data_IF_336262842877
#
_entry.id   IF_336262842877
#
_cell.length_a   1.000
_cell.length_b   1.000
_cell.length_c   1.000
_cell.angle_alpha   90.00
_cell.angle_beta   90.00
_cell.angle_gamma   90.00
#
_symmetry.space_group_name_H-M   'P 1'
#
loop_
_entity.id
_entity.type
_entity.pdbx_description
1 polymer ?
#
# COMPACT_ATOMS: atom_id res chain seq x y z
N UNK A 1 23.04 -23.38 25.32
CA UNK A 1 23.54 -21.95 24.39
C UNK A 1 22.43 -21.30 23.82
N UNK A 2 22.82 -19.56 24.37
CA UNK A 2 22.09 -18.83 24.14
C UNK A 2 22.07 -18.59 22.51
N UNK A 3 20.60 -18.57 22.10
CA UNK A 3 20.56 -18.31 20.67
C UNK A 3 20.54 -17.15 20.50
N UNK A 4 22.10 -16.61 19.91
CA UNK A 4 22.05 -15.20 19.24
C UNK A 4 21.78 -15.06 17.95
N UNK A 5 20.84 -14.09 17.59
CA UNK A 5 20.16 -13.62 16.14
C UNK A 5 21.45 -12.95 15.91
N UNK A 6 20.89 -12.71 14.71
CA UNK A 6 21.83 -12.25 13.26
C UNK A 6 22.73 -10.92 13.85
N UNK A 7 21.60 -10.48 14.70
CA UNK A 7 22.06 -8.90 15.06
C UNK A 7 23.64 -8.77 16.05
N UNK A 8 24.00 -10.13 16.86
CA UNK A 8 24.39 -10.28 17.86
C UNK A 8 23.60 -9.94 19.41
N UNK A 9 22.34 -9.75 19.56
CA UNK A 9 21.33 -10.00 20.58
C UNK A 9 20.74 -11.17 20.99
N UNK A 10 20.72 -11.77 22.11
CA UNK A 10 20.36 -12.18 22.80
C UNK A 10 18.54 -12.24 22.37
N UNK A 11 17.72 -13.72 22.55
CA UNK A 11 16.16 -13.72 22.49
C UNK A 11 15.60 -12.86 23.31
N UNK A 12 16.00 -12.56 24.71
CA UNK A 12 15.86 -11.64 25.47
C UNK A 12 15.47 -10.62 25.70
N UNK A 13 16.94 -10.03 24.84
CA UNK A 13 17.39 -8.62 24.23
C UNK A 13 15.97 -7.93 23.10
N UNK A 14 15.72 -9.14 22.21
CA UNK A 14 14.73 -8.85 21.17
C UNK A 14 13.66 -8.52 21.59
N UNK A 15 12.97 -9.11 22.60
CA UNK A 15 11.57 -9.21 22.64
C UNK A 15 11.82 -8.06 24.26
N UNK A 16 13.35 -7.77 24.40
CA UNK A 16 12.49 -6.33 25.31
C UNK A 16 12.62 -5.09 24.51
N UNK A 17 13.05 -5.00 23.72
CA UNK A 17 13.69 -3.95 22.43
C UNK A 17 12.32 -3.69 21.60
N UNK A 18 11.50 -5.02 21.26
CA UNK A 18 10.37 -4.93 21.10
C UNK A 18 8.97 -4.64 22.00
N UNK A 19 9.00 -4.78 23.15
CA UNK A 19 8.51 -4.42 24.15
C UNK A 19 8.20 -2.81 24.38
N UNK A 20 9.55 -2.43 24.46
CA UNK A 20 9.74 -1.30 24.46
C UNK A 20 8.84 -0.21 23.64
N UNK A 21 9.56 -0.64 22.05
CA UNK A 21 8.82 0.11 21.35
C UNK A 21 7.35 -0.43 20.85
N UNK A 22 6.43 -1.13 21.54
CA UNK A 22 5.10 -0.98 21.80
C UNK A 22 4.53 -0.42 22.67
N UNK A 23 5.13 -0.32 23.33
CA UNK A 23 5.29 0.56 24.63
C UNK A 23 5.51 1.93 24.23
N UNK A 24 6.22 2.74 23.67
CA UNK A 24 6.31 3.73 22.96
C UNK A 24 5.27 4.01 21.95
N UNK A 25 5.06 3.16 21.05
CA UNK A 25 4.04 3.37 20.43
C UNK A 25 2.39 3.60 20.54
N UNK A 26 2.29 2.92 21.93
CA UNK A 26 1.22 2.83 22.41
C UNK A 26 1.10 4.47 23.35
N UNK A 27 2.33 4.59 24.11
CA UNK A 27 1.70 5.66 24.27
C UNK A 27 1.67 7.43 23.78
N UNK A 28 2.72 6.77 22.44
CA UNK A 28 2.21 8.06 20.70
C UNK A 28 0.97 8.05 20.46
N UNK A 29 0.54 7.04 20.61
CA UNK A 29 -0.91 6.31 19.58
C UNK A 29 -2.13 7.36 20.92
N UNK A 30 -1.46 6.92 21.85
CA UNK A 30 -2.66 7.45 23.20
C UNK A 30 -2.46 9.15 23.30
N UNK A 31 -1.54 9.90 23.16
CA UNK A 31 -1.28 11.19 23.23
C UNK A 31 -1.80 11.74 21.75
N UNK A 32 -1.51 11.03 20.74
CA UNK A 32 -2.14 11.66 19.50
C UNK A 32 -3.88 11.74 19.36
N UNK A 33 -4.42 10.17 19.85
CA UNK A 33 -5.92 10.30 19.99
C UNK A 33 -6.60 11.28 20.88
N UNK A 34 -5.50 11.66 22.50
CA UNK A 34 -6.08 12.38 23.36
C UNK A 34 -6.18 14.38 22.30
N UNK A 35 -5.13 14.36 21.64
CA UNK A 35 -5.06 15.66 20.89
C UNK A 35 -6.04 15.66 19.94
N UNK A 36 -6.36 14.71 19.21
CA UNK A 36 -7.80 14.64 18.13
C UNK A 36 -9.10 14.94 19.09
N UNK A 37 -9.19 13.97 20.16
CA UNK A 37 -10.31 14.05 20.84
C UNK A 37 -10.28 15.94 21.32
N UNK A 38 -9.24 16.53 21.91
CA UNK A 38 -9.00 17.90 21.96
C UNK A 38 -9.52 18.39 21.38
N UNK A 39 -8.98 18.55 20.03
CA UNK A 39 -9.53 19.21 19.04
C UNK A 39 -11.33 18.94 18.33
N UNK A 40 -11.28 17.88 18.36
CA UNK A 40 -12.80 17.40 17.85
C UNK A 40 -14.00 18.01 18.92
N UNK A 41 -13.72 18.44 20.30
CA UNK A 41 -14.14 19.00 21.48
C UNK A 41 -14.52 20.27 21.19
N UNK A 42 -13.13 20.73 20.41
CA UNK A 42 -13.88 22.75 20.38
C UNK A 42 -14.67 22.77 18.90
N UNK A 43 -13.94 22.07 18.08
CA UNK A 43 -14.84 21.79 16.60
C UNK A 43 -16.67 21.84 16.99
N UNK A 44 -17.55 22.67 16.47
CA UNK A 44 -18.77 22.75 16.27
C UNK A 44 -19.84 21.20 14.92
N UNK A 45 -20.74 21.06 15.93
CA UNK A 45 -21.57 19.45 15.27
C UNK A 45 -21.14 19.49 13.85
N UNK A 46 -21.88 20.62 13.31
CA UNK A 46 -21.66 20.65 11.69
C UNK A 46 -20.38 20.67 11.46
N UNK A 47 -18.95 21.31 11.80
CA UNK A 47 -17.57 20.95 11.30
C UNK A 47 -17.18 19.42 11.91
N UNK A 48 -18.13 18.96 12.60
CA UNK A 48 -17.65 17.42 12.92
C UNK A 48 -18.40 16.57 11.83
N UNK A 49 -19.52 16.22 11.54
CA UNK A 49 -19.92 16.09 10.76
C UNK A 49 -19.67 15.70 9.08
N UNK A 50 -19.05 17.10 8.82
CA UNK A 50 -18.07 17.21 7.56
C UNK A 50 -16.91 16.36 7.31
N UNK A 51 -16.06 16.55 8.59
CA UNK A 51 -15.03 15.63 8.56
C UNK A 51 -15.44 14.30 8.77
N UNK A 52 -16.07 13.47 9.31
CA UNK A 52 -16.83 12.59 8.98
C UNK A 52 -17.29 11.99 7.52
N UNK A 53 -17.97 12.56 7.41
CA UNK A 53 -18.65 13.09 5.67
C UNK A 53 -17.58 12.97 4.78
N UNK A 54 -16.55 13.71 5.08
CA UNK A 54 -15.44 13.07 4.40
C UNK A 54 -14.62 12.34 3.98
N UNK A 55 -14.21 11.61 5.17
CA UNK A 55 -13.44 10.28 5.45
C UNK A 55 -14.41 9.06 4.37
N UNK A 56 -15.72 9.03 4.56
CA UNK A 56 -16.74 8.42 4.10
C UNK A 56 -16.50 8.38 2.57
N UNK A 57 -16.78 9.70 2.17
CA UNK A 57 -16.74 9.70 0.54
C UNK A 57 -15.76 9.73 -0.13
N UNK A 58 -14.41 9.73 0.50
CA UNK A 58 -13.22 9.40 0.01
C UNK A 58 -13.25 7.73 0.21
N UNK A 59 -13.80 6.76 1.12
CA UNK A 59 -13.34 5.45 1.18
C UNK A 59 -14.56 5.02 0.03
N UNK A 60 -15.83 5.50 -0.24
CA UNK A 60 -16.73 5.29 -0.93
C UNK A 60 -16.29 5.20 -2.59
N UNK A 61 -15.63 6.47 -2.65
CA UNK A 61 -15.15 6.66 -3.98
C UNK A 61 -13.90 5.50 -4.31
N UNK A 62 -13.24 5.41 -3.53
CA UNK A 62 -12.14 4.36 -3.47
C UNK A 62 -12.82 2.90 -3.53
N UNK A 63 -13.23 2.47 -2.65
CA UNK A 63 -14.68 1.14 -3.12
C UNK A 63 -14.60 1.13 -4.35
N UNK A 64 -15.25 1.90 -4.96
CA UNK A 64 -16.10 1.87 -5.92
C UNK A 64 -15.69 1.86 -7.47
N UNK A 65 -13.87 2.28 -7.34
CA UNK A 65 -12.80 2.53 -8.23
C UNK A 65 -12.28 0.87 -8.23
N UNK A 66 -12.00 0.27 -7.09
CA UNK A 66 -11.33 -0.77 -6.78
C UNK A 66 -12.20 -2.15 -7.48
N UNK A 67 -13.43 -1.78 -7.19
CA UNK A 67 -14.53 -2.56 -7.72
C UNK A 67 -14.82 -2.42 -9.08
N UNK A 68 -14.60 -1.79 -9.71
CA UNK A 68 -14.27 -1.34 -11.53
C UNK A 68 -13.33 -2.26 -11.64
N UNK A 69 -12.26 -2.24 -11.26
CA UNK A 69 -10.98 -3.39 -11.28
C UNK A 69 -10.73 -4.78 -11.10
N UNK A 70 -12.16 -4.94 -10.68
CA UNK A 70 -12.24 -6.24 -9.72
C UNK A 70 -11.78 -6.75 -8.78
N UNK A 71 -10.85 -5.73 -8.34
CA UNK A 71 -9.66 -5.37 -7.07
C UNK A 71 -10.15 -5.79 -5.71
N UNK A 72 -11.36 -6.01 -5.89
CA UNK A 72 -12.48 -5.93 -4.36
C UNK A 72 -12.63 -7.49 -3.99
N UNK A 73 -11.79 -8.19 -3.19
CA UNK A 73 -11.74 -9.47 -2.99
C UNK A 73 -13.47 -10.10 -2.48
N UNK A 74 -13.87 -11.06 -2.79
CA UNK A 74 -14.96 -11.46 -2.50
C UNK A 74 -15.20 -12.00 -0.89
N UNK A 75 -14.11 -11.94 -0.20
CA UNK A 75 -13.96 -12.56 1.29
C UNK A 75 -14.18 -11.76 2.20
N UNK A 76 -14.19 -10.29 1.44
CA UNK A 76 -13.64 -9.01 2.33
C UNK A 76 -14.41 -9.36 3.61
N UNK A 77 -14.43 -9.16 4.86
CA UNK A 77 -15.60 -8.62 5.72
C UNK A 77 -15.41 -7.82 5.76
N UNK A 78 -16.97 -7.26 6.78
CA UNK A 78 -17.29 -5.82 6.98
C UNK A 78 -16.10 -5.28 7.79
N UNK A 79 -15.76 -6.09 9.26
CA UNK A 79 -14.40 -5.88 10.12
C UNK A 79 -13.53 -5.15 8.93
N UNK A 80 -13.39 -5.20 7.85
CA UNK A 80 -12.24 -5.22 6.79
C UNK A 80 -12.62 -3.75 6.63
N UNK A 81 -13.87 -3.61 5.82
CA UNK A 81 -14.57 -2.20 5.02
C UNK A 81 -14.10 -1.61 6.73
N UNK A 82 -14.35 -1.82 7.66
CA UNK A 82 -14.79 -0.96 8.72
C UNK A 82 -12.75 -0.30 8.74
N UNK A 83 -11.76 -1.69 9.06
CA UNK A 83 -10.41 -1.00 8.53
C UNK A 83 -9.94 -0.81 7.51
N UNK A 84 -10.61 -0.49 6.36
CA UNK A 84 -10.41 0.63 5.38
C UNK A 84 -10.65 1.86 5.72
N UNK A 85 -11.82 2.21 6.51
CA UNK A 85 -12.29 3.18 6.52
C UNK A 85 -11.60 4.08 7.70
N UNK A 86 -11.08 3.13 8.57
CA UNK A 86 -10.41 3.58 9.61
C UNK A 86 -8.91 4.50 8.95
N UNK A 87 -8.65 4.15 8.13
CA UNK A 87 -7.37 4.34 7.55
C UNK A 87 -7.67 5.75 6.68
N UNK A 88 -8.78 5.87 6.14
CA UNK A 88 -9.64 7.33 5.75
C UNK A 88 -9.60 8.37 6.40
N UNK A 89 -10.09 7.91 7.76
CA UNK A 89 -10.19 8.64 8.69
C UNK A 89 -8.92 9.11 9.97
N UNK A 90 -8.02 8.59 9.73
CA UNK A 90 -6.17 8.45 10.00
C UNK A 90 -5.91 9.66 9.02
N UNK A 91 -6.41 9.68 7.28
CA UNK A 91 -5.66 11.10 6.97
C UNK A 91 -6.02 11.81 7.27
N UNK A 92 -7.26 11.95 7.42
CA UNK A 92 -8.05 13.47 7.57
C UNK A 92 -7.49 14.01 9.13
N UNK A 93 -7.09 12.35 10.48
CA UNK A 93 -6.34 12.99 11.36
C UNK A 93 -5.31 13.54 11.47
N UNK A 94 -4.10 13.14 10.23
CA UNK A 94 -2.73 13.34 10.31
C UNK A 94 -2.92 15.02 10.04
N UNK A 95 -3.58 14.97 8.70
CA UNK A 95 -3.91 16.41 7.96
C UNK A 95 -4.24 17.59 9.23
N UNK A 96 -4.62 17.58 10.22
CA UNK A 96 -4.84 18.16 11.50
C UNK A 96 -4.06 18.37 12.16
N UNK A 97 -3.18 17.46 12.63
CA UNK A 97 -2.00 17.38 13.64
C UNK A 97 -0.51 17.94 12.61
N UNK A 98 -0.53 17.20 11.15
CA UNK A 98 1.09 17.67 10.83
C UNK A 98 0.55 18.99 10.04
N UNK A 99 -0.69 19.65 9.83
CA UNK A 99 -1.21 20.35 9.23
C UNK A 99 -1.08 20.31 7.23
N UNK A 100 -0.46 18.56 6.63
CA UNK A 100 -0.09 18.42 5.85
C UNK A 100 -1.05 17.80 5.07
N UNK A 101 -1.97 17.72 3.93
CA UNK A 101 -2.70 17.22 3.46
C UNK A 101 -2.07 15.83 3.07
N UNK A 102 -2.93 14.45 4.09
CA UNK A 102 -2.76 13.11 3.50
C UNK A 102 -3.78 12.50 2.93
N UNK A 103 -2.94 11.60 2.11
CA UNK A 103 -4.13 10.83 1.44
C UNK A 103 -4.10 9.21 1.09
N UNK A 104 -4.73 8.32 1.32
CA UNK A 104 -4.72 6.80 1.80
C UNK A 104 -4.19 6.07 -0.22
N UNK A 105 -2.77 5.48 0.32
CA UNK A 105 -2.47 4.91 -1.23
C UNK A 105 -2.39 3.45 -1.13
N UNK A 106 -1.79 2.42 -2.96
CA UNK A 106 -1.87 1.20 -2.18
C UNK A 106 -0.19 0.92 -2.36
N UNK A 107 -0.17 -0.30 -1.17
CA UNK A 107 1.31 -0.64 -1.05
C UNK A 107 1.74 -1.17 -2.69
N UNK A 108 0.88 -2.68 -2.66
CA UNK A 108 1.21 -2.74 -4.15
C UNK A 108 -0.47 -2.26 -4.91
N UNK A 109 0.21 -1.56 -5.98
CA UNK A 109 -0.43 -1.09 -7.05
C UNK A 109 -1.53 -2.19 -7.66
N UNK A 110 -3.06 -1.34 -7.90
CA UNK A 110 -4.40 -2.25 -8.46
C UNK A 110 -3.80 -2.79 -9.18
N UNK A 111 -3.36 -2.27 -10.44
CA UNK A 111 -2.81 -2.55 -12.06
C UNK A 111 -1.33 -2.12 -11.77
N UNK A 112 -0.15 -2.91 -11.61
CA UNK A 112 1.04 -3.06 -11.23
C UNK A 112 1.93 -2.88 -13.28
N UNK A 113 2.52 -2.60 -13.72
CA UNK A 113 2.95 -2.46 -15.16
C UNK A 113 4.29 -2.18 -14.80
N UNK A 114 5.28 -3.72 -15.67
CA UNK A 114 6.48 -3.20 -15.96
C UNK A 114 6.89 -2.26 -16.83
N UNK A 115 7.85 -1.54 -16.71
CA UNK A 115 8.20 -0.51 -17.95
C UNK A 115 9.27 -0.66 -18.17
N UNK A 116 9.79 -1.49 -19.69
CA UNK A 116 11.04 -1.76 -20.15
C UNK A 116 11.52 -1.05 -21.26
N UNK A 117 12.81 -0.31 -21.30
CA UNK A 117 13.25 -0.05 -22.54
C UNK A 117 14.75 -0.55 -22.86
N UNK A 118 14.00 -1.04 -24.05
CA UNK A 118 14.84 -1.92 -25.13
C UNK A 118 16.11 -1.19 -25.48
N UNK A 119 17.43 -1.36 -24.89
CA UNK A 119 18.55 -0.45 -25.34
C UNK A 119 18.96 -0.61 -27.04
N UNK A 120 18.64 -1.91 -27.04
CA UNK A 120 19.31 -2.60 -28.62
C UNK A 120 18.16 -1.67 -29.35
N UNK A 121 16.77 -1.57 -29.00
CA UNK A 121 16.07 -1.25 -30.20
C UNK A 121 15.17 -0.04 -29.76
N UNK A 122 15.90 0.39 -28.65
CA UNK A 122 14.84 1.72 -28.52
C UNK A 122 13.65 2.00 -27.96
N UNK A 123 13.16 0.85 -28.12
CA UNK A 123 11.50 0.45 -27.82
C UNK A 123 11.18 0.35 -26.79
N UNK A 124 9.98 1.31 -25.73
CA UNK A 124 9.74 1.12 -24.61
C UNK A 124 8.50 -0.13 -24.39
N UNK A 125 8.33 -1.52 -23.76
CA UNK A 125 7.51 -2.09 -23.69
C UNK A 125 6.89 -1.86 -22.43
N UNK A 126 5.50 -2.22 -22.23
CA UNK A 126 4.52 -2.13 -21.36
C UNK A 126 3.87 -3.08 -20.78
N UNK A 127 3.89 -4.23 -19.60
CA UNK A 127 3.31 -5.29 -19.29
C UNK A 127 2.41 -5.49 -18.24
N UNK A 128 1.60 -5.79 -17.94
CA UNK A 128 1.20 -6.10 -16.91
C UNK A 128 1.45 -6.87 -16.04
N UNK A 129 2.02 -6.80 -14.79
CA UNK A 129 3.02 -7.70 -13.95
C UNK A 129 2.20 -7.84 -12.89
N UNK A 130 0.98 -7.22 -12.27
CA UNK A 130 0.91 -7.68 -10.84
C UNK A 130 -0.27 -6.84 -10.30
N UNK A 131 -1.82 -7.24 -9.91
CA UNK A 131 -2.52 -7.22 -9.45
C UNK A 131 -2.44 -6.56 -8.26
N UNK A 132 -2.12 -5.82 -7.55
CA UNK A 132 -3.18 -4.94 -5.99
C UNK A 132 -4.70 -5.36 -5.40
N UNK A 133 -4.82 -6.19 -4.25
CA UNK A 133 -5.93 -6.05 -3.44
C UNK A 133 -6.33 -4.92 -2.99
N UNK A 134 -7.82 -4.37 -2.90
CA UNK A 134 -8.41 -3.45 -2.05
C UNK A 134 -8.51 -4.01 -0.91
N UNK A 135 -7.63 -4.12 -0.18
CA UNK A 135 -7.72 -4.83 1.28
C UNK A 135 -6.54 -3.74 2.54
N UNK A 136 -7.13 -4.09 3.74
CA UNK A 136 -6.55 -3.23 4.76
C UNK A 136 -5.15 -2.84 4.44
N UNK A 137 -4.50 -3.99 4.49
CA UNK A 137 -3.03 -4.60 4.63
C UNK A 137 -2.22 -4.38 3.03
N UNK A 138 -2.84 -3.85 2.20
CA UNK A 138 -2.68 -2.90 1.12
C UNK A 138 -2.51 -2.09 1.06
N UNK A 139 -3.29 -0.85 1.86
CA UNK A 139 -3.33 0.12 1.81
C UNK A 139 -2.21 0.56 2.95
N UNK A 140 -2.02 2.45 2.58
CA UNK A 140 -0.77 3.04 3.34
C UNK A 140 -1.20 4.51 3.52
N UNK A 141 -1.46 4.96 4.71
CA UNK A 141 -1.58 6.96 4.65
C UNK A 141 -0.12 7.53 4.36
N UNK A 142 -0.38 8.43 3.31
CA UNK A 142 1.09 8.86 2.68
C UNK A 142 0.90 10.84 2.82
N UNK A 143 1.69 11.37 3.02
CA UNK A 143 1.56 12.65 2.58
C UNK A 143 1.05 13.11 0.99
N UNK A 144 -0.43 13.70 0.62
CA UNK A 144 -0.51 13.74 -0.44
C UNK A 144 0.57 14.87 -1.59
N UNK A 145 1.82 15.10 -1.17
CA UNK A 145 3.20 15.64 -1.75
C UNK A 145 3.87 14.51 -2.47
N UNK A 146 3.74 13.60 -1.42
CA UNK A 146 4.73 12.47 -1.72
C UNK A 146 3.85 11.38 -2.27
N UNK A 147 2.55 11.36 -2.27
CA UNK A 147 1.88 10.63 -2.76
C UNK A 147 1.81 10.93 -4.42
N UNK A 148 1.68 12.51 -4.83
CA UNK A 148 1.72 12.77 -6.12
C UNK A 148 3.14 12.90 -7.04
N UNK A 149 3.92 13.04 -6.11
CA UNK A 149 5.32 12.53 -6.70
C UNK A 149 5.96 11.13 -6.73
N UNK A 150 5.03 10.38 -6.21
CA UNK A 150 5.34 8.86 -6.04
C UNK A 150 4.07 8.93 -7.67
N UNK A 151 4.42 8.94 -8.82
CA UNK A 151 4.06 8.02 -9.95
C UNK A 151 4.46 7.14 -10.56
N UNK A 152 3.82 5.55 -10.56
CA UNK A 152 3.40 5.07 -11.57
C UNK A 152 2.55 4.06 -11.05
N UNK A 153 1.73 3.78 -11.42
CA UNK A 153 1.50 2.09 -12.05
C UNK A 153 2.89 0.89 -11.90
N UNK A 154 4.18 1.39 -11.80
CA UNK A 154 5.43 0.88 -12.24
C UNK A 154 5.71 -0.17 -10.53
N UNK A 155 5.59 -1.44 -10.93
CA UNK A 155 6.11 -2.76 -10.51
C UNK A 155 7.84 -3.24 -11.32
N UNK A 156 8.77 -3.04 -10.00
CA UNK A 156 9.99 -3.24 -10.46
C UNK A 156 9.71 -4.91 -10.90
N UNK A 157 10.44 -5.50 -11.95
CA UNK A 157 10.12 -7.20 -11.84
C UNK A 157 11.40 -7.05 -13.09
N UNK A 158 12.46 -7.77 -12.53
CA UNK A 158 13.04 -8.65 -13.09
C UNK A 158 13.17 -9.53 -14.08
N UNK A 159 11.75 -9.48 -14.83
CA UNK A 159 11.34 -9.72 -16.07
C UNK A 159 13.04 -10.23 -17.14
N UNK A 160 13.46 -11.14 -17.24
CA UNK A 160 14.63 -11.20 -18.38
C UNK A 160 14.79 -10.09 -19.80
N UNK A 161 15.81 -9.46 -20.13
CA UNK A 161 15.57 -9.57 -21.27
C UNK A 161 15.11 -10.45 -22.57
N UNK A 162 14.30 -10.55 -23.93
CA UNK A 162 14.54 -11.52 -24.43
C UNK A 162 15.35 -12.16 -24.94
N UNK A 163 15.91 -13.07 -25.48
CA UNK A 163 17.31 -14.16 -25.94
C UNK A 163 17.31 -13.33 -27.24
N UNK A 164 18.63 -12.57 -27.40
CA UNK A 164 19.08 -12.33 -28.90
C UNK A 164 19.00 -13.76 -29.91
N UNK A 165 18.07 -13.54 -30.49
CA UNK A 165 18.27 -14.88 -31.64
C UNK A 165 16.52 -15.09 -32.46
N UNK A 166 16.84 -15.65 -33.42
CA UNK A 166 16.12 -16.07 -34.43
C UNK A 166 15.33 -15.38 -35.58
N UNK A 167 14.16 -15.93 -36.26
CA UNK A 167 13.94 -15.70 -38.14
C UNK A 167 13.25 -14.11 -37.87
N UNK A 168 12.62 -13.60 -36.69
CA UNK A 168 12.26 -12.44 -36.19
C UNK A 168 13.14 -11.61 -35.31
N UNK A 169 14.28 -11.65 -35.01
CA UNK A 169 15.00 -10.82 -34.23
C UNK A 169 14.87 -11.12 -32.52
N UNK A 170 13.98 -11.92 -32.17
CA UNK A 170 13.65 -12.77 -30.89
C UNK A 170 13.25 -14.19 -30.81
N UNK A 171 14.04 -14.59 -29.50
CA UNK A 171 13.86 -15.98 -28.93
C UNK A 171 12.49 -15.99 -27.96
N UNK A 172 11.38 -16.59 -28.35
CA UNK A 172 10.62 -16.72 -27.07
C UNK A 172 11.21 -17.86 -26.44
N UNK A 173 11.35 -17.75 -24.87
CA UNK A 173 11.72 -18.66 -23.70
C UNK A 173 10.29 -19.92 -24.40
N UNK A 174 10.83 -21.07 -24.27
CA UNK A 174 10.24 -22.51 -24.24
C UNK A 174 9.42 -22.12 -23.13
N UNK A 175 8.42 -22.11 -22.79
CA UNK A 175 7.65 -21.91 -21.67
C UNK A 175 7.33 -23.45 -21.07
N UNK A 176 7.44 -24.45 -21.54
CA UNK A 176 7.92 -25.64 -21.06
C UNK A 176 6.78 -26.42 -20.98
N UNK A 177 5.71 -25.96 -21.43
CA UNK A 177 4.53 -26.80 -21.01
C UNK A 177 3.84 -27.77 -22.56
N UNK A 178 4.95 -27.73 -23.52
CA UNK A 178 5.17 -28.75 -24.42
C UNK A 178 5.54 -30.17 -24.13
N UNK A 179 5.76 -30.35 -22.52
CA UNK A 179 6.08 -31.55 -22.03
C UNK A 179 5.04 -31.95 -20.64
N UNK A 180 4.10 -30.93 -21.25
CA UNK A 180 2.46 -31.06 -19.77
C UNK A 180 1.55 -32.41 -20.60
N UNK A 181 1.86 -33.44 -19.81
CA UNK A 181 1.05 -35.00 -20.47
C UNK A 181 -0.64 -34.97 -20.13
N UNK A 182 -1.62 -34.44 -21.32
CA UNK A 182 -2.95 -34.02 -20.79
C UNK A 182 -3.45 -34.71 -20.18
#
# INVERSE_FOLDING_TARGET
MSEIYSCGMTREEVEAEEAEADRETVAFEAAWQAEIEAYLKTVGPQKRHNIKRRAQKAYDSAMRRAEAKNAVPAWLTDEDKAAILKLYELAIALEKVTRVPHSVDHIIPLVGVCRKIWRASGKTEHRHVVCGLHVPGNLRVIPLQTNRKIKRDWFDSDWPEPPRGGPFGFELPDDGDDDIPW
#
